data_IF_309578794929
#
_entry.id   IF_309578794929
#
_cell.length_a   1.000
_cell.length_b   1.000
_cell.length_c   1.000
_cell.angle_alpha   90.00
_cell.angle_beta   90.00
_cell.angle_gamma   90.00
#
_symmetry.space_group_name_H-M   'P 1'
#
loop_
_entity.id
_entity.type
_entity.pdbx_description
1 polymer ?
#
# COMPACT_ATOMS: atom_id res chain seq x y z
N UNK A 1 -12.37 48.01 22.58
CA UNK A 1 -11.33 47.56 23.22
C UNK A 1 -11.86 45.88 22.82
N UNK A 2 -11.57 45.16 21.81
CA UNK A 2 -12.18 43.54 21.39
C UNK A 2 -11.46 42.98 21.83
N UNK A 3 -11.94 41.80 22.66
CA UNK A 3 -11.10 40.80 23.54
C UNK A 3 -11.08 39.28 22.27
N UNK A 4 -10.17 38.98 22.48
CA UNK A 4 -9.56 37.60 22.01
C UNK A 4 -9.79 36.37 21.45
N UNK A 5 -10.21 36.08 20.09
CA UNK A 5 -10.24 34.92 19.44
C UNK A 5 -9.61 34.31 19.82
N UNK A 6 -9.84 32.82 20.52
CA UNK A 6 -8.97 31.67 20.64
C UNK A 6 -8.91 30.68 19.77
N UNK A 7 -7.92 30.97 18.96
CA UNK A 7 -7.83 29.97 18.04
C UNK A 7 -7.71 28.93 18.40
N UNK A 8 -7.65 27.14 18.43
CA UNK A 8 -7.08 26.06 18.72
C UNK A 8 -5.87 25.85 18.09
N UNK A 9 -4.72 25.42 18.57
CA UNK A 9 -3.71 25.32 17.99
C UNK A 9 -3.94 24.23 16.94
N UNK A 10 -3.66 23.49 15.84
CA UNK A 10 -3.70 22.82 14.32
C UNK A 10 -3.15 21.51 15.32
N UNK A 11 -2.01 21.36 16.15
CA UNK A 11 -1.34 20.52 16.97
C UNK A 11 -2.11 19.29 17.33
N UNK A 12 -3.21 19.63 18.18
CA UNK A 12 -4.12 19.09 19.74
C UNK A 12 -4.93 18.37 18.48
N UNK A 13 -5.70 18.37 17.38
CA UNK A 13 -6.22 17.55 16.35
C UNK A 13 -5.59 16.61 15.75
N UNK A 14 -4.49 16.48 15.23
CA UNK A 14 -3.16 15.86 14.64
C UNK A 14 -3.07 15.06 16.06
N UNK A 15 -3.07 15.05 16.86
CA UNK A 15 -2.07 14.49 18.21
C UNK A 15 -3.52 13.63 18.45
N UNK A 16 -5.14 13.88 18.75
CA UNK A 16 -5.90 13.01 19.14
C UNK A 16 -6.14 11.97 17.58
N UNK A 17 -6.19 12.48 16.57
CA UNK A 17 -6.39 11.66 15.44
C UNK A 17 -5.20 10.20 15.78
N UNK A 18 -4.02 11.09 15.45
CA UNK A 18 -2.91 9.80 16.30
C UNK A 18 -3.28 9.03 17.25
N UNK A 19 -4.13 9.33 18.05
CA UNK A 19 -3.80 8.68 19.55
C UNK A 19 -5.09 7.65 19.17
N UNK A 20 -5.56 7.68 18.64
CA UNK A 20 -7.14 7.55 17.86
C UNK A 20 -6.45 5.99 16.97
N UNK A 21 -5.46 6.06 15.90
CA UNK A 21 -5.28 5.19 15.71
C UNK A 21 -3.99 4.25 16.32
N UNK A 22 -3.11 5.08 17.43
CA UNK A 22 -2.20 4.45 18.47
C UNK A 22 -3.45 3.61 19.38
N UNK A 23 -4.56 3.64 19.55
CA UNK A 23 -5.25 2.81 20.79
C UNK A 23 -6.13 1.56 20.13
N UNK A 24 -5.89 1.63 18.78
CA UNK A 24 -6.68 0.29 18.22
C UNK A 24 -5.38 -0.64 18.29
N UNK A 25 -5.81 -1.74 19.48
CA UNK A 25 -4.83 -2.60 19.08
C UNK A 25 -4.94 -3.58 18.30
N UNK A 26 -3.64 -4.23 17.42
CA UNK A 26 -2.80 -3.97 16.34
C UNK A 26 -3.72 -5.06 15.63
N UNK A 27 -4.44 -4.48 14.44
CA UNK A 27 -5.43 -5.17 13.75
C UNK A 27 -4.61 -6.02 13.31
N UNK A 28 -5.93 -7.07 13.20
CA UNK A 28 -6.15 -8.76 13.20
C UNK A 28 -5.46 -8.76 11.75
N UNK A 29 -5.49 -7.82 10.73
CA UNK A 29 -4.49 -8.07 9.16
C UNK A 29 -3.08 -8.21 9.33
N UNK A 30 -2.61 -8.87 10.43
CA UNK A 30 -1.28 -8.38 10.58
C UNK A 30 -0.26 -10.21 10.16
N UNK A 31 1.13 -10.00 9.69
CA UNK A 31 1.68 -10.57 8.93
C UNK A 31 1.71 -12.14 8.52
N UNK A 32 1.17 -13.02 9.15
CA UNK A 32 0.74 -13.91 8.83
C UNK A 32 -0.01 -14.16 7.19
N UNK A 33 -0.62 -12.90 7.18
CA UNK A 33 -1.63 -13.03 5.85
C UNK A 33 -1.13 -12.20 4.86
N UNK A 34 0.26 -11.86 4.57
CA UNK A 34 0.83 -10.53 3.56
C UNK A 34 1.26 -12.08 2.88
N UNK A 35 2.15 -13.18 3.74
CA UNK A 35 3.20 -14.22 2.88
C UNK A 35 2.66 -14.65 1.89
N UNK A 36 1.39 -15.66 2.26
CA UNK A 36 0.25 -16.38 1.78
C UNK A 36 -0.49 -15.30 1.17
N UNK A 37 -0.92 -13.71 0.93
CA UNK A 37 -1.35 -13.19 -0.47
C UNK A 37 0.04 -13.50 -1.45
N UNK A 38 0.65 -13.53 -1.32
CA UNK A 38 2.19 -13.25 -2.29
C UNK A 38 2.07 -14.53 -2.43
N UNK A 39 2.08 -15.79 -2.17
CA UNK A 39 2.12 -17.36 -2.32
C UNK A 39 1.17 -17.07 -3.30
N UNK A 40 -0.59 -16.42 -3.30
CA UNK A 40 -1.49 -16.69 -3.90
C UNK A 40 -1.35 -16.06 -5.84
N UNK A 41 -0.34 -14.54 -5.26
CA UNK A 41 -0.37 -13.92 -5.98
C UNK A 41 0.66 -14.30 -6.93
N UNK A 42 1.67 -14.89 -6.59
CA UNK A 42 2.54 -15.82 -7.57
C UNK A 42 2.60 -16.89 -8.29
N UNK A 43 0.60 -17.76 -7.53
CA UNK A 43 0.30 -18.82 -8.57
C UNK A 43 -0.25 -18.04 -9.67
N UNK A 44 -0.79 -16.96 -9.45
CA UNK A 44 -1.93 -16.24 -10.56
C UNK A 44 -0.80 -15.55 -11.71
N UNK A 45 0.52 -15.32 -11.38
CA UNK A 45 1.24 -14.97 -12.55
C UNK A 45 1.80 -16.33 -13.16
N UNK A 46 1.86 -17.34 -12.23
CA UNK A 46 2.37 -18.34 -13.24
C UNK A 46 0.97 -19.13 -14.08
N UNK A 47 -0.35 -19.15 -13.77
CA UNK A 47 -1.49 -19.19 -14.25
C UNK A 47 -1.67 -18.15 -15.63
N UNK A 48 -0.96 -17.06 -16.06
CA UNK A 48 -1.32 -16.01 -16.49
C UNK A 48 -0.10 -15.85 -18.09
N UNK A 49 1.20 -16.89 -17.33
CA UNK A 49 2.43 -16.58 -18.16
C UNK A 49 3.23 -14.87 -17.50
N UNK A 50 3.00 -14.64 -16.82
CA UNK A 50 3.49 -12.99 -16.45
C UNK A 50 4.81 -13.72 -15.51
N UNK A 51 5.80 -13.01 -15.75
CA UNK A 51 7.11 -13.36 -15.20
C UNK A 51 7.20 -12.25 -13.69
N UNK A 52 6.53 -11.23 -13.57
CA UNK A 52 6.86 -10.31 -12.18
C UNK A 52 5.42 -9.88 -11.95
N UNK A 53 5.42 -9.28 -10.92
CA UNK A 53 4.52 -8.29 -10.40
C UNK A 53 5.06 -6.64 -9.78
N UNK A 54 4.98 -5.74 -10.50
CA UNK A 54 5.26 -4.51 -9.62
C UNK A 54 4.68 -3.38 -9.28
N UNK A 55 4.76 -3.14 -8.10
CA UNK A 55 3.57 -2.84 -7.10
C UNK A 55 4.65 -1.25 -6.67
N UNK A 56 3.98 -0.21 -7.27
CA UNK A 56 4.17 1.15 -6.40
C UNK A 56 3.12 1.38 -4.84
N UNK A 57 3.78 2.33 -4.32
CA UNK A 57 3.17 3.09 -3.26
C UNK A 57 1.26 2.84 -3.36
N UNK A 58 0.38 2.28 -3.08
CA UNK A 58 -0.80 1.88 -3.15
C UNK A 58 -1.41 1.03 -2.44
N UNK A 59 -2.26 0.36 -2.93
CA UNK A 59 -3.12 -0.50 -1.97
C UNK A 59 -2.69 -2.53 -2.65
N UNK A 60 -2.04 -2.45 -3.85
CA UNK A 60 -1.39 -3.38 -4.26
C UNK A 60 -0.17 -3.98 -2.70
N UNK A 61 0.61 -2.88 -3.12
CA UNK A 61 1.87 -2.74 -2.05
C UNK A 61 1.39 -3.57 -0.65
N UNK A 62 0.33 -2.36 -0.29
CA UNK A 62 -0.05 -2.58 1.11
C UNK A 62 -0.71 -4.21 1.27
N UNK A 63 -1.15 -4.43 0.25
CA UNK A 63 -2.10 -5.69 0.55
C UNK A 63 -0.88 -7.10 0.65
N UNK A 64 -0.03 -6.81 -0.39
CA UNK A 64 1.46 -7.41 -0.39
C UNK A 64 2.22 -7.84 0.77
N UNK A 65 2.72 -6.67 0.99
CA UNK A 65 3.21 -6.17 1.98
C UNK A 65 3.09 -5.92 3.42
N UNK A 66 1.62 -5.04 4.05
CA UNK A 66 1.99 -4.66 4.78
C UNK A 66 2.36 -3.14 4.88
N UNK A 67 3.02 -2.79 3.88
CA UNK A 67 4.03 -1.77 3.70
C UNK A 67 3.34 -0.04 3.27
N UNK A 68 2.98 0.63 4.05
CA UNK A 68 2.22 1.67 3.61
C UNK A 68 3.00 2.93 3.54
N UNK A 69 3.04 3.24 2.74
CA UNK A 69 3.44 4.71 1.90
C UNK A 69 2.93 5.63 1.23
N UNK A 70 3.11 7.06 1.29
CA UNK A 70 2.39 7.95 -0.43
C UNK A 70 3.55 7.21 -1.27
N UNK A 71 2.59 7.53 -2.51
CA UNK A 71 3.65 7.68 -3.90
C UNK A 71 4.41 9.09 -4.18
N UNK A 72 5.82 9.30 -4.62
CA UNK A 72 6.52 10.26 -4.43
C UNK A 72 6.98 10.24 -6.05
N UNK A 73 7.82 10.98 -6.46
CA UNK A 73 8.69 10.76 -7.55
C UNK A 73 9.74 10.32 -7.36
N UNK A 74 10.26 9.90 -6.16
CA UNK A 74 11.44 8.87 -5.99
C UNK A 74 10.21 7.12 -6.25
N UNK A 75 11.13 6.33 -6.65
CA UNK A 75 10.64 5.09 -7.31
C UNK A 75 10.71 4.11 -5.73
N UNK A 76 9.86 3.71 -5.28
CA UNK A 76 9.47 2.56 -4.37
C UNK A 76 8.71 1.45 -5.17
N UNK A 77 9.00 0.21 -4.91
CA UNK A 77 8.91 -0.72 -6.04
C UNK A 77 8.58 -2.29 -5.34
N UNK A 78 8.00 -2.69 -5.12
CA UNK A 78 7.71 -4.60 -5.13
C UNK A 78 8.01 -5.18 -6.48
N UNK A 79 8.78 -5.79 -6.31
CA UNK A 79 9.08 -6.74 -7.52
C UNK A 79 8.75 -8.02 -6.80
N UNK A 80 7.61 -8.69 -7.32
CA UNK A 80 6.82 -9.88 -6.96
C UNK A 80 7.40 -11.19 -8.13
N UNK A 81 8.19 -11.87 -8.06
CA UNK A 81 8.24 -12.52 -9.19
C UNK A 81 7.34 -13.94 -9.31
N UNK A 82 7.21 -15.14 -10.18
CA UNK A 82 6.60 -15.60 -10.13
C UNK A 82 6.55 -17.50 -9.48
N UNK A 83 7.55 -17.17 -8.81
CA UNK A 83 8.05 -18.36 -7.07
C UNK A 83 7.82 -17.39 -6.22
N UNK A 84 7.26 -16.53 -5.77
CA UNK A 84 6.94 -16.14 -4.57
C UNK A 84 7.80 -15.19 -3.84
N UNK A 85 9.26 -15.25 -4.62
CA UNK A 85 10.33 -14.30 -4.18
C UNK A 85 9.43 -12.43 -4.01
N UNK A 86 10.16 -11.90 -2.92
CA UNK A 86 9.76 -10.45 -3.12
C UNK A 86 10.61 -9.92 -2.91
N UNK A 87 11.08 -8.61 -3.28
CA UNK A 87 12.17 -7.77 -2.95
C UNK A 87 11.09 -6.00 -3.10
N UNK A 88 11.61 -5.68 -2.28
CA UNK A 88 11.31 -3.72 -2.36
C UNK A 88 12.48 -3.48 -2.65
N UNK A 89 12.11 -2.50 -3.82
CA UNK A 89 13.28 -1.79 -4.00
C UNK A 89 13.10 -0.19 -3.86
N UNK A 90 13.51 0.59 -2.68
CA UNK A 90 13.12 1.66 -2.25
C UNK A 90 14.73 2.53 -1.90
N UNK A 91 14.37 4.06 -2.28
CA UNK A 91 15.48 5.03 -1.60
C UNK A 91 16.02 4.67 -0.31
N UNK A 92 17.47 5.28 -0.25
CA UNK A 92 18.05 4.64 1.16
C UNK A 92 17.02 5.26 2.33
N UNK A 93 16.73 6.54 2.17
CA UNK A 93 16.05 7.43 3.57
C UNK A 93 14.29 6.44 3.61
N UNK A 94 13.82 5.30 2.95
CA UNK A 94 12.69 4.86 3.47
C UNK A 94 12.84 3.37 3.93
N UNK A 95 13.89 3.05 4.09
CA UNK A 95 14.45 1.47 4.21
C UNK A 95 14.08 0.99 5.71
N UNK A 96 14.45 2.09 6.75
CA UNK A 96 13.92 1.87 8.50
C UNK A 96 12.84 1.79 8.43
N UNK A 97 11.81 2.46 7.45
CA UNK A 97 10.41 1.83 7.54
C UNK A 97 9.73 0.84 7.04
N UNK A 98 10.71 0.24 5.42
CA UNK A 98 10.95 -1.44 5.19
C UNK A 98 10.99 -1.90 6.31
N UNK A 99 11.84 -1.56 7.02
CA UNK A 99 12.44 -3.04 8.18
C UNK A 99 11.10 -3.39 8.82
N UNK A 100 10.60 -1.98 9.39
CA UNK A 100 9.47 -2.00 10.52
C UNK A 100 8.01 -2.74 9.75
N UNK A 101 7.74 -2.43 8.83
CA UNK A 101 6.76 -2.54 8.19
C UNK A 101 6.38 -4.30 7.45
N UNK A 102 7.91 -4.33 6.82
CA UNK A 102 7.61 -5.73 5.64
C UNK A 102 9.43 -6.50 6.25
N UNK A 103 9.03 -6.72 7.17
CA UNK A 103 10.49 -7.26 8.24
C UNK A 103 10.82 -8.44 7.11
N UNK A 104 10.41 -9.08 6.32
CA UNK A 104 10.46 -10.75 6.17
C UNK A 104 10.39 -10.33 4.48
N UNK A 105 10.76 -9.28 3.73
CA UNK A 105 10.71 -9.26 2.18
C UNK A 105 12.20 -8.42 1.91
N UNK A 106 12.71 -8.73 1.05
CA UNK A 106 14.37 -8.84 0.76
C UNK A 106 14.06 -7.27 0.56
N UNK A 107 15.17 -6.19 0.54
CA UNK A 107 15.29 -5.03 0.43
C UNK A 107 16.71 -4.70 -0.62
N UNK A 108 16.06 -3.97 -1.98
CA UNK A 108 17.52 -3.80 -2.80
C UNK A 108 17.11 -1.72 -2.62
N UNK A 109 18.06 -1.37 -2.25
CA UNK A 109 18.29 0.23 -1.85
C UNK A 109 19.22 0.75 -2.68
N UNK A 110 18.64 2.04 -3.09
CA UNK A 110 18.97 3.14 -3.93
C UNK A 110 19.72 4.82 -3.46
N UNK A 111 20.36 5.26 -3.85
CA UNK A 111 20.77 6.09 -3.54
C UNK A 111 20.70 7.12 -4.86
N UNK A 112 21.04 8.38 -4.60
CA UNK A 112 20.68 9.78 -5.73
C UNK A 112 21.47 9.39 -7.06
N UNK A 113 22.43 8.65 -6.83
CA UNK A 113 23.46 8.32 -8.38
C UNK A 113 22.85 7.01 -8.80
N UNK A 114 22.18 6.47 -8.44
CA UNK A 114 21.62 4.83 -8.59
C UNK A 114 20.61 4.88 -9.78
N UNK A 115 20.17 4.04 -10.78
CA UNK A 115 18.98 4.13 -11.54
C UNK A 115 18.25 3.23 -10.96
N UNK A 116 16.56 3.52 -10.49
CA UNK A 116 16.42 2.06 -9.48
C UNK A 116 15.66 1.45 -10.45
N UNK A 117 14.74 1.95 -11.59
CA UNK A 117 14.50 1.21 -13.21
C UNK A 117 15.10 -0.12 -13.37
N UNK A 118 16.97 0.17 -13.40
CA UNK A 118 17.51 -0.73 -13.78
C UNK A 118 18.15 -1.52 -12.49
N UNK A 119 17.30 -1.51 -11.43
CA UNK A 119 17.60 -2.43 -10.62
C UNK A 119 16.31 -2.95 -10.38
N UNK A 120 15.49 -2.48 -10.48
CA UNK A 120 13.79 -3.60 -10.65
C UNK A 120 13.91 -4.31 -11.68
N UNK A 121 14.66 -4.25 -12.49
CA UNK A 121 14.92 -4.83 -14.23
C UNK A 121 15.93 -6.03 -13.78
N UNK A 122 16.64 -5.91 -12.99
CA UNK A 122 17.15 -6.98 -12.26
C UNK A 122 17.11 -8.23 -11.74
N UNK A 123 16.05 -7.88 -10.98
CA UNK A 123 14.96 -8.63 -10.20
C UNK A 123 14.05 -9.58 -10.85
N UNK A 124 13.94 -8.89 -12.33
CA UNK A 124 12.33 -9.64 -13.36
C UNK A 124 13.57 -10.65 -14.28
N UNK A 125 13.80 -11.58 -13.55
CA UNK A 125 13.87 -13.33 -13.95
C UNK A 125 13.47 -13.75 -14.82
N UNK A 126 12.36 -13.69 -14.78
CA UNK A 126 11.55 -15.03 -15.27
C UNK A 126 10.98 -14.38 -16.77
N UNK A 127 10.54 -15.51 -17.70
CA UNK A 127 10.30 -14.88 -18.70
C UNK A 127 8.75 -14.41 -18.94
N UNK A 128 8.10 -14.12 -19.78
CA UNK A 128 6.84 -13.51 -19.70
C UNK A 128 6.64 -11.96 -19.48
N UNK A 129 5.13 -12.12 -19.67
CA UNK A 129 4.62 -10.18 -19.63
C UNK A 129 4.94 -9.96 -17.92
N UNK A 130 4.69 -8.79 -17.77
CA UNK A 130 4.47 -7.61 -16.34
C UNK A 130 3.59 -7.02 -16.09
N UNK A 131 2.74 -7.38 -14.35
CA UNK A 131 1.81 -7.03 -14.22
C UNK A 131 2.56 -6.04 -13.53
N UNK A 132 1.66 -4.96 -13.68
CA UNK A 132 2.34 -3.55 -13.10
C UNK A 132 0.64 -2.94 -12.61
N UNK A 133 1.24 -2.41 -11.35
CA UNK A 133 0.12 -1.56 -10.04
C UNK A 133 -0.83 -0.20 -11.43
N UNK A 134 -1.58 -1.00 -11.03
CA UNK A 134 -2.99 0.13 -12.06
C UNK A 134 -2.94 1.78 -11.54
N UNK A 135 -2.47 2.02 -10.57
CA UNK A 135 -2.29 3.22 -9.95
C UNK A 135 -0.11 3.72 -9.94
N UNK A 136 0.96 3.18 -10.64
CA UNK A 136 2.03 3.80 -10.87
C UNK A 136 1.62 4.63 -11.36
N UNK A 137 2.62 5.66 -11.42
CA UNK A 137 2.84 6.83 -12.13
C UNK A 137 2.68 6.29 -13.68
N UNK A 138 2.82 6.88 -14.95
CA UNK A 138 3.36 6.55 -15.95
C UNK A 138 4.72 6.82 -15.85
N UNK A 139 5.49 8.22 -15.58
CA UNK A 139 6.42 8.82 -15.74
C UNK A 139 7.53 6.63 -15.42
N UNK A 140 7.27 6.32 -13.81
CA UNK A 140 7.74 5.02 -13.88
C UNK A 140 7.57 3.88 -14.92
N UNK A 141 6.34 4.22 -15.40
CA UNK A 141 6.09 2.95 -16.38
C UNK A 141 7.13 2.91 -17.75
N UNK A 142 7.13 4.34 -17.96
CA UNK A 142 7.58 5.20 -19.19
C UNK A 142 9.21 4.34 -19.23
N UNK A 143 9.77 4.62 -18.14
CA UNK A 143 11.00 4.22 -17.36
C UNK A 143 11.33 2.85 -17.56
N UNK A 144 10.26 2.18 -16.82
CA UNK A 144 10.46 0.75 -16.54
C UNK A 144 10.70 -0.07 -17.92
N UNK A 145 9.22 0.15 -19.12
CA UNK A 145 9.44 -0.03 -20.20
C UNK A 145 10.96 0.33 -20.89
N UNK A 146 11.64 0.87 -20.63
CA UNK A 146 13.19 1.22 -20.91
C UNK A 146 13.74 0.00 -20.72
N UNK A 147 13.62 -0.26 -19.24
CA UNK A 147 14.34 -1.13 -18.81
C UNK A 147 14.18 -2.27 -18.89
N UNK A 148 12.93 -2.63 -19.24
CA UNK A 148 12.65 -4.06 -19.80
C UNK A 148 12.51 -4.31 -21.13
N UNK A 149 13.06 -3.92 -22.37
CA UNK A 149 12.76 -4.02 -23.08
C UNK A 149 11.88 -4.92 -23.58
N UNK A 150 10.99 -5.09 -24.99
CA UNK A 150 10.67 -6.30 -25.45
C UNK A 150 9.42 -7.27 -24.38
N UNK A 151 9.35 -6.87 -23.00
CA UNK A 151 8.48 -7.26 -22.47
C UNK A 151 7.02 -6.51 -21.83
N UNK A 152 6.23 -7.10 -21.99
CA UNK A 152 4.25 -6.52 -22.16
C UNK A 152 4.18 -6.35 -20.98
N UNK A 153 3.18 -5.09 -21.35
CA UNK A 153 3.06 -4.76 -20.03
C UNK A 153 1.03 -4.79 -19.60
N UNK A 154 0.63 -5.18 -18.40
CA UNK A 154 -0.67 -5.41 -17.65
C UNK A 154 -1.09 -4.89 -16.55
N UNK A 155 -2.23 -4.80 -16.50
CA UNK A 155 -2.66 -4.46 -14.77
C UNK A 155 -2.27 -5.35 -14.00
N UNK A 156 -1.79 -4.87 -12.76
CA UNK A 156 -1.84 -6.00 -11.78
C UNK A 156 -3.06 -6.35 -11.46
N UNK A 157 -3.94 -5.93 -11.64
CA UNK A 157 -5.28 -6.10 -10.93
C UNK A 157 -5.83 -7.37 -11.80
N UNK A 158 -5.52 -7.74 -12.70
CA UNK A 158 -5.75 -8.71 -13.51
C UNK A 158 -5.01 -10.16 -12.59
N UNK A 159 -4.18 -9.78 -11.77
CA UNK A 159 -3.47 -10.49 -10.61
C UNK A 159 -4.57 -10.40 -8.94
N UNK A 160 -4.15 -9.23 -8.74
CA UNK A 160 -4.69 -8.83 -7.63
C UNK A 160 -6.30 -8.85 -7.25
N UNK A 161 -6.87 -8.15 -8.30
CA UNK A 161 -8.31 -7.82 -8.30
C UNK A 161 -9.18 -9.18 -7.58
N UNK A 162 -8.60 -10.49 -8.06
CA UNK A 162 -9.81 -12.22 -7.62
C UNK A 162 -9.29 -12.55 -6.20
N UNK A 163 -8.05 -11.72 -5.74
CA UNK A 163 -7.25 -12.04 -4.67
C UNK A 163 -8.36 -11.08 -3.57
N UNK A 164 -8.24 -9.93 -3.93
CA UNK A 164 -8.51 -9.15 -2.79
C UNK A 164 -10.13 -8.91 -2.75
N UNK A 165 -10.80 -9.52 -3.70
CA UNK A 165 -12.58 -9.74 -3.63
C UNK A 165 -12.68 -10.78 -2.49
N UNK A 166 -11.67 -11.57 -2.02
CA UNK A 166 -11.79 -12.88 -1.36
C UNK A 166 -11.06 -12.39 0.09
N UNK A 167 -12.00 -12.05 1.09
CA UNK A 167 -11.30 -11.54 2.30
C UNK A 167 -10.94 -13.02 3.10
N UNK A 168 -9.57 -12.78 3.76
CA UNK A 168 -9.22 -13.94 4.95
C UNK A 168 -10.03 -13.35 6.18
N UNK A 169 -10.32 -14.32 7.03
CA UNK A 169 -10.94 -13.86 8.53
C UNK A 169 -10.58 -12.69 9.12
N UNK A 170 -9.09 -12.07 8.67
CA UNK A 170 -8.69 -11.50 9.60
C UNK A 170 -9.16 -10.32 9.01
N UNK A 171 -9.01 -9.89 7.94
CA UNK A 171 -9.82 -8.69 6.85
C UNK A 171 -11.37 -8.59 7.23
N UNK A 172 -12.10 -9.42 7.37
CA UNK A 172 -13.30 -9.89 7.63
C UNK A 172 -13.65 -9.16 9.54
N UNK A 173 -12.83 -9.93 9.84
CA UNK A 173 -12.99 -9.23 11.83
C UNK A 173 -12.71 -7.81 11.70
N UNK A 174 -11.17 -7.46 10.56
CA UNK A 174 -10.94 -5.66 10.62
C UNK A 174 -12.40 -5.02 9.94
N UNK A 175 -12.82 -5.31 9.24
CA UNK A 175 -13.65 -4.76 8.59
C UNK A 175 -15.13 -4.75 9.89
N UNK A 176 -15.92 -5.94 10.42
CA UNK A 176 -16.26 -5.52 11.37
C UNK A 176 -16.04 -4.83 12.69
N UNK A 177 -14.84 -4.81 12.94
CA UNK A 177 -14.32 -3.49 13.89
C UNK A 177 -14.33 -2.11 13.56
N UNK A 178 -14.44 -2.11 12.18
CA UNK A 178 -14.61 -0.75 11.36
C UNK A 178 -15.83 -0.10 11.43
N UNK A 179 -16.91 -0.96 10.77
CA UNK A 179 -18.37 -1.08 10.78
C UNK A 179 -19.04 -0.50 11.98
N UNK A 180 -18.36 -1.34 13.19
CA UNK A 180 -18.69 -1.23 14.60
C UNK A 180 -19.05 0.16 14.84
N UNK A 181 -17.10 0.57 14.62
CA UNK A 181 -16.92 1.94 15.16
C UNK A 181 -17.68 3.19 14.52
N UNK A 182 -18.18 3.02 13.10
CA UNK A 182 -18.73 3.84 11.56
C UNK A 182 -20.47 4.09 12.48
N UNK A 183 -21.05 2.59 13.26
CA UNK A 183 -22.28 2.96 13.69
C UNK A 183 -22.53 3.29 14.76
N UNK A 184 -21.53 3.51 15.78
CA UNK A 184 -21.51 3.99 17.23
C UNK A 184 -20.96 5.40 17.02
N UNK A 185 -20.15 5.57 15.60
CA UNK A 185 -20.04 7.03 15.49
C UNK A 185 -21.36 7.58 15.08
N UNK A 186 -22.27 6.99 14.04
CA UNK A 186 -23.40 7.76 13.82
C UNK A 186 -24.79 7.71 14.68
N UNK A 187 -24.72 6.70 15.36
CA UNK A 187 -25.65 6.53 16.82
C UNK A 187 -25.43 7.81 17.99
N UNK A 188 -24.18 8.66 17.86
CA UNK A 188 -23.99 9.59 18.71
C UNK A 188 -24.21 11.13 17.87
N UNK A 189 -24.02 11.10 16.26
CA UNK A 189 -25.03 12.06 15.96
C UNK A 189 -26.03 12.51 15.60
N UNK A 190 -26.67 11.40 15.38
CA UNK A 190 -28.28 11.07 15.69
C UNK A 190 -28.44 11.76 16.71
N UNK A 191 -28.24 11.90 18.02
CA UNK A 191 -28.35 13.18 19.32
C UNK A 191 -28.12 14.56 19.16
N UNK A 192 -27.63 14.62 18.42
CA UNK A 192 -27.02 16.27 18.29
C UNK A 192 -28.77 17.13 17.09
N UNK A 193 -29.28 18.25 17.52
CA UNK A 193 -29.88 19.06 16.70
C UNK A 193 -28.63 19.58 15.49
N UNK A 194 -29.52 19.36 14.10
CA UNK A 194 -28.90 20.03 12.74
C UNK A 194 -29.70 21.00 12.34
N UNK A 195 -30.79 21.59 12.88
CA UNK A 195 -31.26 22.61 12.43
C UNK A 195 -29.96 23.75 13.19
N UNK A 196 -29.74 24.67 11.97
CA UNK A 196 -29.22 26.08 12.03
C UNK A 196 -27.30 25.69 12.25
N UNK A 197 -27.43 24.46 11.54
CA UNK A 197 -26.06 24.35 11.51
C UNK A 197 -25.91 23.82 9.35
N UNK A 198 -24.60 24.10 9.32
CA UNK A 198 -23.84 24.52 8.18
C UNK A 198 -22.49 22.24 8.26
N UNK A 199 -22.92 21.98 6.48
CA UNK A 199 -22.38 20.71 6.61
C UNK A 199 -20.78 20.47 7.79
N UNK A 200 -19.89 21.96 7.74
CA UNK A 200 -18.91 21.40 8.16
C UNK A 200 -18.83 21.52 9.68
N UNK A 201 -19.79 21.37 10.41
CA UNK A 201 -20.40 21.71 11.97
C UNK A 201 -20.99 20.38 12.55
#
# INVERSE_FOLDING_TARGET
MPTASRSTPASTLNERVMRLFSNAGRMPSERASFADRRTRAAAKLRERDLGALLASPGADLFYLTGYQIFASERLTCLVLDRDGKATIVCPEFEEPRVIVAAPSIERAIWGEADDPYAIVASLVRASGGIAVADQMWAAFVLELQGALPQRQFHAASEITRELRMRKDAAEVEALRLVSESADRAYARILKRPFAGRTERE
#
